data_IF_360327193935
#
_entry.id   IF_360327193935
#
_cell.length_a   1.000
_cell.length_b   1.000
_cell.length_c   1.000
_cell.angle_alpha   90.00
_cell.angle_beta   90.00
_cell.angle_gamma   90.00
#
_symmetry.space_group_name_H-M   'P 1'
#
loop_
_entity.id
_entity.type
_entity.pdbx_description
1 polymer ?
#
# COMPACT_ATOMS: atom_id res chain seq x y z
N UNK A 1 -29.02 25.62 5.66
CA UNK A 1 -29.80 24.28 5.46
C UNK A 1 -29.38 23.37 6.49
N UNK A 2 -29.95 23.58 7.97
CA UNK A 2 -29.65 22.31 8.65
C UNK A 2 -31.04 21.28 8.75
N UNK A 3 -31.03 20.35 7.80
CA UNK A 3 -31.41 18.91 7.82
C UNK A 3 -31.68 18.44 8.88
N UNK A 4 -33.03 17.68 9.32
CA UNK A 4 -33.01 16.81 10.65
C UNK A 4 -32.33 16.62 11.17
N UNK A 5 -31.80 16.05 12.28
CA UNK A 5 -30.41 15.63 13.13
C UNK A 5 -31.11 14.05 13.02
N UNK A 6 -32.42 13.97 13.22
CA UNK A 6 -33.59 12.51 13.35
C UNK A 6 -33.04 11.41 11.69
N UNK A 7 -33.09 12.37 10.73
CA UNK A 7 -33.02 11.81 9.13
C UNK A 7 -31.74 11.80 9.17
N UNK A 8 -31.07 12.45 9.49
CA UNK A 8 -29.64 12.11 9.59
C UNK A 8 -28.64 10.80 10.31
N UNK A 9 -29.27 11.04 11.74
CA UNK A 9 -28.94 9.84 12.16
C UNK A 9 -29.76 8.14 11.22
N UNK A 10 -30.52 8.29 10.89
CA UNK A 10 -31.10 7.26 10.68
C UNK A 10 -30.72 6.74 9.21
N UNK A 11 -30.03 7.46 8.20
CA UNK A 11 -29.46 7.30 7.00
C UNK A 11 -27.95 7.05 7.23
N UNK A 12 -27.31 7.47 8.70
CA UNK A 12 -25.74 7.22 8.92
C UNK A 12 -25.74 5.78 9.33
N UNK A 13 -26.74 5.44 10.53
CA UNK A 13 -26.70 4.51 10.89
C UNK A 13 -27.48 2.84 9.68
N UNK A 14 -27.90 3.38 8.63
CA UNK A 14 -28.30 2.35 7.37
C UNK A 14 -26.91 2.20 6.51
N UNK A 15 -26.39 3.26 6.92
CA UNK A 15 -24.93 3.69 5.45
C UNK A 15 -23.62 2.45 5.89
N UNK A 16 -23.11 1.82 5.29
CA UNK A 16 -22.39 0.92 4.77
C UNK A 16 -21.02 1.64 5.96
N UNK A 17 -20.60 2.50 5.94
CA UNK A 17 -19.92 3.68 7.06
C UNK A 17 -19.97 3.39 7.95
N UNK A 18 -21.00 3.14 8.49
CA UNK A 18 -21.72 2.83 10.00
C UNK A 18 -21.16 1.43 10.33
N UNK A 19 -21.76 0.42 10.07
CA UNK A 19 -20.77 -0.92 10.09
C UNK A 19 -19.42 -0.99 9.78
N UNK A 20 -18.50 -0.13 8.68
CA UNK A 20 -17.68 -0.35 9.08
C UNK A 20 -16.35 0.45 10.62
N UNK A 21 -17.01 1.69 10.34
CA UNK A 21 -16.65 2.14 11.78
C UNK A 21 -17.16 1.49 13.12
N UNK A 22 -18.28 1.12 13.46
CA UNK A 22 -18.73 -0.19 14.08
C UNK A 22 -17.48 -0.88 14.27
N UNK A 23 -17.07 -1.69 13.15
CA UNK A 23 -16.42 -2.34 13.21
C UNK A 23 -14.86 -2.04 13.50
N UNK A 24 -14.24 -1.21 13.48
CA UNK A 24 -13.33 -0.67 13.87
C UNK A 24 -12.91 0.13 15.10
N UNK A 25 -13.87 0.09 15.64
CA UNK A 25 -14.52 0.46 17.15
C UNK A 25 -14.23 -0.95 18.11
N UNK A 26 -14.63 -2.12 17.30
CA UNK A 26 -14.41 -3.25 18.31
C UNK A 26 -13.41 -3.25 19.28
N UNK A 27 -13.73 -3.14 20.41
CA UNK A 27 -12.73 -3.83 21.21
C UNK A 27 -12.32 -4.97 21.69
N UNK A 28 -11.81 -5.26 20.42
CA UNK A 28 -10.47 -6.72 20.19
C UNK A 28 -9.33 -6.18 21.13
N UNK A 29 -8.57 -4.86 21.26
CA UNK A 29 -7.75 -4.81 22.42
C UNK A 29 -7.93 -5.76 23.69
N UNK A 30 -9.12 -5.86 24.06
CA UNK A 30 -9.10 -6.97 25.18
C UNK A 30 -8.93 -7.99 25.50
N UNK A 31 -8.66 -8.79 23.99
CA UNK A 31 -8.13 -10.11 23.79
C UNK A 31 -6.36 -10.00 23.98
N UNK A 32 -5.55 -8.59 24.28
CA UNK A 32 -4.59 -8.25 25.14
C UNK A 32 -4.40 -9.09 25.92
N UNK A 33 -5.18 -9.30 27.31
CA UNK A 33 -5.28 -9.78 28.67
C UNK A 33 -4.98 -10.89 28.54
N UNK A 34 -5.56 -11.98 27.27
CA UNK A 34 -4.95 -13.38 27.06
C UNK A 34 -4.00 -13.42 26.21
N UNK A 35 -3.79 -13.01 25.32
CA UNK A 35 -2.45 -13.41 24.11
C UNK A 35 -1.46 -12.68 24.63
N UNK A 36 -1.38 -11.37 25.26
CA UNK A 36 -0.30 -11.10 25.09
C UNK A 36 -0.05 -9.80 23.80
N UNK A 37 0.77 -8.87 23.71
CA UNK A 37 1.13 -7.65 23.20
C UNK A 37 1.20 -7.88 22.01
N UNK A 38 -0.03 -8.39 21.42
CA UNK A 38 -0.09 -8.63 19.47
C UNK A 38 -0.91 -7.74 18.89
N UNK A 39 0.57 -7.23 18.03
CA UNK A 39 -0.36 -6.51 17.28
C UNK A 39 -1.28 -6.31 16.00
N UNK A 40 -1.34 -7.46 15.90
CA UNK A 40 -2.23 -8.01 14.71
C UNK A 40 -3.96 -7.51 15.44
N UNK A 41 -4.21 -7.68 16.31
CA UNK A 41 -5.85 -7.65 16.58
C UNK A 41 -6.10 -5.89 16.60
N UNK A 42 -5.06 -5.49 16.68
CA UNK A 42 -5.50 -3.82 16.34
C UNK A 42 -5.81 -3.66 14.76
N UNK A 43 -5.13 -4.57 13.79
CA UNK A 43 -5.42 -4.08 12.07
C UNK A 43 -6.85 -3.74 11.60
N UNK A 44 -7.70 -4.45 12.57
CA UNK A 44 -9.27 -4.07 12.81
C UNK A 44 -9.23 -3.04 12.41
N UNK A 45 -8.33 -1.94 13.18
CA UNK A 45 -8.95 -0.24 13.17
C UNK A 45 -8.40 0.41 11.79
N UNK A 46 -7.70 -0.65 11.02
CA UNK A 46 -7.13 0.12 9.38
C UNK A 46 -8.13 -0.51 8.70
N UNK A 47 -9.68 -0.86 9.09
CA UNK A 47 -10.69 -0.71 7.74
C UNK A 47 -11.62 0.56 8.35
N UNK A 48 -10.98 1.87 8.49
CA UNK A 48 -11.40 2.79 8.58
C UNK A 48 -11.17 3.66 7.24
N UNK A 49 -11.19 2.61 6.24
CA UNK A 49 -10.49 3.55 4.85
C UNK A 49 -11.69 4.27 4.36
N UNK A 50 -13.12 3.85 4.56
CA UNK A 50 -13.75 5.04 4.15
C UNK A 50 -13.71 6.44 4.72
N UNK A 51 -12.93 6.82 5.65
CA UNK A 51 -12.05 8.67 6.12
C UNK A 51 -11.38 8.85 5.34
N UNK A 52 -10.48 7.86 5.42
CA UNK A 52 -9.03 8.24 4.13
C UNK A 52 -9.97 8.81 2.65
N UNK A 53 -10.88 7.83 2.25
CA UNK A 53 -11.91 8.09 0.84
C UNK A 53 -12.17 9.91 1.23
N UNK A 54 -13.25 10.04 1.95
CA UNK A 54 -14.21 11.02 2.17
C UNK A 54 -12.68 12.37 2.14
N UNK A 55 -11.46 11.94 2.89
CA UNK A 55 -10.50 13.09 3.22
C UNK A 55 -9.75 13.70 1.94
N UNK A 56 -9.83 12.26 0.84
CA UNK A 56 -9.53 12.59 -0.80
C UNK A 56 -10.35 13.03 -1.45
N UNK A 57 -11.24 13.34 -1.26
CA UNK A 57 -12.84 13.68 -1.61
C UNK A 57 -13.23 15.21 -1.23
N UNK A 58 -12.06 15.79 0.03
CA UNK A 58 -12.54 16.87 0.52
C UNK A 58 -11.64 17.35 -0.24
N UNK A 59 -10.21 17.02 -0.62
CA UNK A 59 -9.09 17.64 -1.20
C UNK A 59 -9.40 17.53 -2.74
N UNK A 60 -10.13 16.69 -3.06
CA UNK A 60 -10.04 16.92 -4.59
C UNK A 60 -11.09 18.08 -4.88
N UNK A 61 -12.41 18.17 -3.91
CA UNK A 61 -12.84 19.70 -4.07
C UNK A 61 -12.33 20.97 -3.89
N UNK A 62 -11.30 20.69 -3.12
CA UNK A 62 -10.38 21.96 -2.80
C UNK A 62 -8.72 21.90 -3.48
N UNK A 63 -8.79 21.38 -4.28
CA UNK A 63 -7.36 21.62 -5.43
C UNK A 63 -7.94 22.31 -6.62
N UNK A 64 -7.45 23.37 -7.05
CA UNK A 64 -8.02 23.57 -8.29
C UNK A 64 -7.45 23.00 -9.91
N UNK A 65 -6.40 21.80 -9.28
CA UNK A 65 -5.94 20.74 -10.43
C UNK A 65 -6.50 19.78 -9.85
N UNK A 66 -6.70 19.05 -10.70
CA UNK A 66 -7.63 17.65 -10.53
C UNK A 66 -6.37 16.59 -10.64
N UNK A 67 -5.62 16.60 -11.55
CA UNK A 67 -4.30 15.69 -11.89
C UNK A 67 -3.57 15.88 -11.10
N UNK A 68 -3.36 16.71 -10.35
CA UNK A 68 -2.12 16.81 -9.05
C UNK A 68 -2.82 15.87 -7.98
N UNK A 69 -4.24 16.09 -7.72
CA UNK A 69 -4.92 15.20 -6.75
C UNK A 69 -4.72 14.03 -7.32
N UNK A 70 -5.48 13.17 -8.50
CA UNK A 70 -5.30 12.16 -8.79
C UNK A 70 -4.05 11.36 -8.65
N UNK A 71 -2.73 11.80 -9.42
CA UNK A 71 -1.60 11.44 -8.67
C UNK A 71 -1.32 11.32 -7.39
N UNK A 72 -1.34 11.90 -6.62
CA UNK A 72 -1.26 12.12 -5.29
C UNK A 72 -2.11 10.96 -4.80
N UNK A 73 -3.12 10.68 -5.08
CA UNK A 73 -4.13 9.59 -4.42
C UNK A 73 -3.19 8.08 -4.83
N UNK A 74 -3.17 8.14 -6.42
CA UNK A 74 -2.66 6.79 -6.92
C UNK A 74 -0.85 6.48 -6.04
N UNK A 75 -0.32 7.85 -5.73
CA UNK A 75 1.11 7.30 -5.07
C UNK A 75 1.16 7.37 -3.44
N UNK A 76 -0.02 7.73 -3.06
CA UNK A 76 -0.25 7.27 -1.12
C UNK A 76 -0.83 6.05 -1.45
N UNK A 77 -1.60 5.51 -2.19
CA UNK A 77 -1.87 4.06 -2.25
C UNK A 77 -0.88 3.17 -2.37
N UNK A 78 0.32 3.40 -3.58
CA UNK A 78 1.66 2.58 -3.48
C UNK A 78 2.30 2.59 -2.25
N UNK A 79 2.54 3.83 -1.29
CA UNK A 79 3.32 3.92 -0.71
C UNK A 79 2.90 3.40 0.69
N UNK A 80 1.06 3.07 0.61
CA UNK A 80 0.79 2.49 1.58
C UNK A 80 0.94 0.86 1.14
N UNK A 81 0.60 0.22 0.30
CA UNK A 81 0.57 -1.12 -0.19
C UNK A 81 2.76 -1.67 0.41
N UNK A 82 3.34 -0.43 -0.21
CA UNK A 82 4.97 -1.28 -0.28
C UNK A 82 5.11 -1.11 1.21
N UNK A 83 4.51 -0.19 2.11
CA UNK A 83 4.29 -0.33 3.60
C UNK A 83 3.45 -1.53 4.08
N UNK A 84 2.64 -2.21 3.82
CA UNK A 84 1.97 -3.12 4.32
C UNK A 84 2.86 -4.47 3.60
N UNK A 85 3.19 -4.52 2.68
CA UNK A 85 4.22 -5.88 2.21
C UNK A 85 5.99 -5.05 3.19
N UNK A 86 6.18 -4.37 3.67
CA UNK A 86 7.17 -4.20 4.32
C UNK A 86 7.15 -4.88 5.58
N UNK A 87 5.77 -4.60 6.20
CA UNK A 87 5.60 -5.18 7.27
C UNK A 87 5.39 -6.77 7.26
N UNK A 88 4.79 -7.57 6.25
CA UNK A 88 4.32 -8.48 6.19
C UNK A 88 5.82 -9.29 5.99
N UNK A 89 7.19 -8.64 4.93
CA UNK A 89 8.00 -9.44 5.07
C UNK A 89 9.26 -9.19 6.33
N UNK A 90 9.40 -8.27 7.32
CA UNK A 90 9.52 -8.40 8.30
C UNK A 90 9.01 -9.32 9.53
N UNK A 91 7.54 -9.75 8.78
CA UNK A 91 7.56 -11.18 9.87
C UNK A 91 7.43 -11.85 9.44
N UNK A 92 7.52 -12.42 8.32
CA UNK A 92 7.85 -13.47 7.70
C UNK A 92 9.77 -13.85 7.93
N UNK A 93 10.10 -12.88 7.79
CA UNK A 93 12.16 -12.72 8.59
C UNK A 93 12.28 -13.28 9.69
N UNK A 94 10.87 -12.29 10.66
CA UNK A 94 10.92 -13.00 12.07
C UNK A 94 10.78 -14.81 12.45
N UNK A 95 10.10 -14.78 11.67
CA UNK A 95 9.38 -16.81 11.44
C UNK A 95 10.48 -17.16 10.73
N UNK A 96 11.30 -16.70 10.06
CA UNK A 96 12.47 -17.99 10.06
C UNK A 96 13.93 -17.34 10.74
N UNK A 97 13.70 -16.95 12.02
CA UNK A 97 14.59 -16.53 12.87
C UNK A 97 15.90 -15.46 11.86
N UNK A 98 15.55 -14.78 11.34
CA UNK A 98 16.12 -13.40 10.69
C UNK A 98 17.54 -14.00 9.75
N UNK A 99 17.27 -15.01 9.19
CA UNK A 99 18.31 -16.15 8.14
C UNK A 99 19.11 -16.59 8.88
N UNK A 100 18.92 -17.02 10.03
CA UNK A 100 20.03 -17.96 10.89
C UNK A 100 19.66 -19.39 10.81
N UNK A 101 18.97 -19.66 10.41
CA UNK A 101 18.46 -21.08 10.09
C UNK A 101 18.94 -21.42 8.58
N UNK A 102 19.88 -21.70 8.62
CA UNK A 102 20.85 -22.59 7.56
C UNK A 102 19.92 -23.58 6.56
N UNK A 103 20.11 -23.65 5.01
CA UNK A 103 19.36 -24.52 4.71
C UNK A 103 20.49 -25.33 3.97
N UNK A 104 20.41 -26.51 3.34
CA UNK A 104 21.09 -28.03 2.78
C UNK A 104 20.69 -27.58 1.54
N UNK A 105 21.65 -27.36 0.45
CA UNK A 105 21.83 -27.68 -1.04
C UNK A 105 22.58 -28.26 -1.38
N UNK A 106 23.00 -29.31 -2.54
CA UNK A 106 23.71 -30.02 -2.91
C UNK A 106 25.23 -30.90 -1.65
N UNK A 107 24.43 -30.61 -0.67
CA UNK A 107 25.52 -31.06 0.69
C UNK A 107 26.73 -29.73 1.53
N UNK A 108 25.86 -28.54 0.91
CA UNK A 108 26.30 -27.66 1.46
C UNK A 108 25.84 -26.67 1.95
N UNK A 109 25.55 -26.29 3.56
CA UNK A 109 25.32 -25.32 4.28
C UNK A 109 25.03 -24.01 3.57
N UNK A 110 24.34 -23.45 2.93
CA UNK A 110 24.07 -21.92 2.85
C UNK A 110 22.89 -21.47 3.70
N UNK A 111 23.41 -20.43 4.00
CA UNK A 111 22.78 -18.83 5.37
C UNK A 111 21.59 -18.63 4.56
N UNK A 112 20.64 -18.11 4.48
CA UNK A 112 19.21 -17.48 3.59
C UNK A 112 19.03 -15.98 3.76
N UNK A 113 20.41 -15.87 2.47
CA UNK A 113 20.30 -14.45 2.41
C UNK A 113 18.80 -13.35 1.24
N UNK A 114 18.10 -14.31 1.99
CA UNK A 114 16.61 -13.61 1.20
C UNK A 114 16.16 -12.48 2.80
N UNK A 115 16.52 -13.53 3.88
CA UNK A 115 15.76 -12.66 4.86
C UNK A 115 16.54 -11.89 5.44
N UNK A 116 15.52 -10.83 6.46
CA UNK A 116 16.53 -9.84 6.68
C UNK A 116 16.91 -9.63 8.13
N UNK A 117 18.67 -9.96 7.99
CA UNK A 117 19.63 -10.37 8.83
C UNK A 117 19.87 -9.52 10.26
N UNK A 118 18.24 -9.22 10.61
CA UNK A 118 18.20 -8.28 11.76
C UNK A 118 19.91 -7.10 12.23
N UNK A 119 20.87 -6.70 11.49
CA UNK A 119 21.78 -5.26 11.20
C UNK A 119 21.21 -4.14 10.52
N UNK A 120 20.92 -3.40 11.75
CA UNK A 120 20.27 -2.02 11.09
C UNK A 120 18.96 -1.97 11.79
N UNK A 121 18.24 -0.62 10.90
CA UNK A 121 17.37 -0.12 10.59
C UNK A 121 16.16 -0.91 10.31
N UNK A 122 15.38 -2.22 10.96
CA UNK A 122 14.36 -3.29 10.58
C UNK A 122 13.76 -2.78 9.24
N UNK A 123 12.87 -1.43 9.76
CA UNK A 123 11.59 -0.72 8.91
C UNK A 123 12.33 -0.19 7.22
N UNK A 124 13.74 0.50 7.35
CA UNK A 124 14.09 1.29 6.25
C UNK A 124 15.04 -0.14 4.96
N UNK A 125 15.15 -1.43 5.83
CA UNK A 125 15.85 -2.31 5.18
C UNK A 125 14.59 -3.23 4.44
N UNK A 126 13.35 -3.36 5.48
CA UNK A 126 12.57 -4.30 4.74
C UNK A 126 12.03 -3.54 3.85
N UNK A 127 11.99 -1.82 4.17
CA UNK A 127 11.01 -0.91 3.29
C UNK A 127 11.82 -0.79 1.70
N UNK A 128 13.31 -0.87 1.99
CA UNK A 128 13.99 -1.02 0.48
C UNK A 128 13.85 -2.58 -0.15
N UNK A 129 13.80 -3.13 0.25
CA UNK A 129 13.88 -4.40 -0.08
C UNK A 129 12.69 -4.53 -0.68
N UNK A 130 11.39 -4.33 -0.08
CA UNK A 130 9.91 -4.32 -0.96
C UNK A 130 9.80 -3.61 -1.93
N UNK A 131 10.19 -2.56 -2.19
CA UNK A 131 10.47 -1.55 -2.83
C UNK A 131 11.15 -1.70 -4.03
N UNK A 132 12.24 -2.55 -4.18
CA UNK A 132 13.05 -3.06 -4.83
C UNK A 132 12.49 -4.01 -5.67
N UNK A 133 11.84 -4.72 -4.70
CA UNK A 133 10.88 -5.88 -5.39
C UNK A 133 9.38 -5.43 -6.40
N UNK A 134 8.78 -4.16 -5.72
CA UNK A 134 7.68 -3.47 -6.40
C UNK A 134 8.17 -2.90 -7.49
N UNK A 135 9.57 -2.32 -7.66
CA UNK A 135 9.32 -1.59 -8.66
C UNK A 135 10.98 -2.76 -9.59
N UNK A 136 10.82 -3.90 -8.97
CA UNK A 136 11.61 -4.78 -10.49
C UNK A 136 12.85 -4.43 -10.82
N UNK A 137 13.05 -3.56 -9.72
CA UNK A 137 14.84 -2.67 -9.37
C UNK A 137 15.56 -3.34 -8.57
N UNK A 138 16.35 -4.03 -8.86
CA UNK A 138 17.62 -4.34 -7.83
C UNK A 138 18.05 -5.95 -8.38
N UNK A 139 19.23 -5.89 -7.69
CA UNK A 139 19.74 -6.98 -7.44
C UNK A 139 19.01 -8.50 -6.33
N UNK A 140 17.89 -8.32 -6.15
CA UNK A 140 17.32 -9.01 -4.89
C UNK A 140 17.46 -10.71 -4.74
N UNK A 141 17.79 -11.26 -3.67
CA UNK A 141 18.60 -12.28 -3.24
C UNK A 141 17.14 -13.52 -3.74
N UNK A 142 17.95 -14.42 -4.11
CA UNK A 142 16.75 -16.00 -4.19
C UNK A 142 16.11 -15.86 -3.46
N UNK A 143 15.17 -16.49 -3.65
CA UNK A 143 13.93 -17.13 -2.73
C UNK A 143 13.93 -18.71 -2.50
N UNK A 144 14.48 -19.27 -1.45
CA UNK A 144 14.72 -20.49 -0.67
C UNK A 144 13.82 -21.16 -0.07
N UNK A 145 12.49 -21.18 -0.11
CA UNK A 145 11.82 -21.20 0.78
C UNK A 145 10.17 -21.60 -0.25
N UNK A 146 9.56 -22.57 -0.45
CA UNK A 146 8.31 -22.01 -0.95
C UNK A 146 7.22 -21.05 -0.43
N UNK A 147 7.19 -20.68 0.87
CA UNK A 147 6.94 -19.65 1.30
C UNK A 147 7.65 -17.88 0.85
N UNK A 148 8.69 -18.34 0.81
CA UNK A 148 9.12 -17.06 0.23
C UNK A 148 9.15 -16.54 -1.40
N UNK A 149 8.75 -17.90 -2.13
CA UNK A 149 8.73 -18.27 -3.70
C UNK A 149 7.03 -17.43 -3.92
N UNK A 150 6.35 -17.82 -2.94
CA UNK A 150 4.70 -17.75 -2.91
C UNK A 150 4.76 -15.60 -2.64
N UNK A 151 5.43 -15.23 -1.64
CA UNK A 151 5.34 -13.67 -1.30
C UNK A 151 6.22 -13.18 -2.59
N UNK A 152 7.39 -13.32 -3.41
CA UNK A 152 7.66 -12.50 -3.85
C UNK A 152 6.89 -12.51 -5.22
N UNK A 153 6.58 -13.81 -5.65
CA UNK A 153 5.50 -14.05 -6.61
C UNK A 153 4.19 -12.73 -6.29
N UNK A 154 3.92 -12.85 -5.49
CA UNK A 154 2.24 -11.93 -5.22
C UNK A 154 3.11 -10.64 -4.97
N UNK A 155 4.40 -10.33 -4.48
CA UNK A 155 4.66 -8.54 -3.98
C UNK A 155 4.66 -8.18 -5.59
N UNK A 156 5.53 -9.16 -6.22
CA UNK A 156 5.75 -8.63 -7.36
C UNK A 156 4.96 -8.23 -8.28
N UNK A 157 3.43 -9.29 -8.75
CA UNK A 157 2.69 -9.07 -9.28
C UNK A 157 2.04 -7.42 -8.85
N UNK A 158 1.98 -7.21 -7.94
CA UNK A 158 1.54 -5.93 -6.95
C UNK A 158 2.28 -4.82 -7.35
N UNK A 159 3.03 -5.22 -7.51
CA UNK A 159 4.08 -4.07 -7.42
C UNK A 159 4.11 -3.56 -8.89
N UNK A 160 4.12 -4.72 -10.01
CA UNK A 160 3.77 -4.24 -11.27
C UNK A 160 2.13 -3.68 -11.86
N UNK A 161 1.17 -4.25 -11.19
CA UNK A 161 -0.04 -3.49 -11.40
C UNK A 161 0.08 -2.47 -10.73
N UNK A 162 0.46 -2.26 -9.66
CA UNK A 162 0.05 -0.49 -8.95
C UNK A 162 1.02 0.42 -9.64
N UNK A 163 2.21 -0.17 -10.59
CA UNK A 163 3.38 1.06 -11.07
C UNK A 163 2.55 1.22 -12.81
N UNK A 164 2.23 0.25 -13.18
CA UNK A 164 1.41 0.23 -14.27
C UNK A 164 0.41 1.58 -14.45
N UNK A 165 -0.80 1.14 -13.26
CA UNK A 165 -2.04 2.61 -12.89
C UNK A 165 -1.10 3.29 -12.60
N UNK A 166 -0.24 3.48 -11.96
CA UNK A 166 0.29 4.88 -11.82
C UNK A 166 1.06 5.74 -13.25
N UNK A 167 1.95 4.69 -13.97
CA UNK A 167 1.97 5.21 -15.42
C UNK A 167 0.96 5.44 -16.45
N UNK A 168 0.01 4.76 -16.27
CA UNK A 168 -1.20 5.14 -16.62
C UNK A 168 -1.69 6.44 -16.50
N UNK A 169 -1.77 6.83 -15.36
CA UNK A 169 -2.18 8.42 -14.78
C UNK A 169 -1.44 9.52 -15.36
N UNK A 170 0.02 8.76 -15.41
CA UNK A 170 1.08 9.67 -15.98
C UNK A 170 1.07 10.40 -17.30
N UNK A 171 0.88 9.18 -18.15
CA UNK A 171 0.30 9.26 -19.62
C UNK A 171 -0.61 9.72 -19.84
N UNK A 172 -1.95 10.35 -19.26
CA UNK A 172 -3.09 10.80 -19.34
C UNK A 172 -3.02 12.20 -19.27
N UNK A 173 -2.07 12.42 -18.13
CA UNK A 173 -2.36 13.97 -18.05
C UNK A 173 -0.99 14.63 -19.08
N UNK A 174 -0.13 13.60 -19.60
CA UNK A 174 0.94 14.34 -20.82
C UNK A 174 0.05 14.17 -22.06
N UNK A 175 -0.75 12.85 -22.27
CA UNK A 175 -1.49 13.44 -23.86
C UNK A 175 -2.68 14.92 -23.23
N UNK A 176 -3.17 14.80 -22.58
CA UNK A 176 -4.02 15.83 -22.65
C UNK A 176 -2.84 17.28 -22.36
N UNK A 177 -2.18 17.68 -21.83
CA UNK A 177 -1.05 18.76 -22.22
C UNK A 177 -0.49 19.04 -23.64
N UNK A 178 -0.60 17.60 -24.34
CA UNK A 178 -0.28 17.62 -25.58
C UNK A 178 -0.91 18.09 -26.84
N UNK A 179 -2.31 17.39 -26.16
CA UNK A 179 -3.54 17.80 -27.41
C UNK A 179 -3.99 19.63 -26.71
N UNK A 180 -3.67 20.07 -25.81
CA UNK A 180 -3.85 21.46 -25.65
C UNK A 180 -2.95 22.25 -26.18
N UNK A 181 -1.46 21.64 -26.06
CA UNK A 181 -0.46 22.18 -27.05
C UNK A 181 -0.49 22.37 -28.55
N UNK A 182 -0.82 21.27 -28.92
CA UNK A 182 -1.42 21.03 -29.94
C UNK A 182 -2.42 21.93 -30.49
N UNK A 183 -3.81 22.00 -30.35
CA UNK A 183 -4.80 22.66 -30.41
C UNK A 183 -4.42 24.60 -30.50
N UNK A 184 -2.87 24.97 -29.79
CA UNK A 184 -2.60 26.22 -29.59
C UNK A 184 -1.78 26.33 -30.93
N UNK A 185 -0.93 25.38 -31.10
CA UNK A 185 -0.33 25.32 -32.43
C UNK A 185 -1.42 25.40 -33.84
N UNK A 186 -2.01 25.24 -33.82
CA UNK A 186 -3.33 25.00 -34.81
C UNK A 186 -3.72 25.94 -35.10
N UNK A 187 -4.34 26.67 -34.01
CA UNK A 187 -4.84 28.26 -34.09
C UNK A 187 -3.71 29.14 -34.26
N UNK A 188 -2.28 29.34 -33.81
CA UNK A 188 -1.61 30.02 -34.67
C UNK A 188 -0.61 29.76 -35.97
N UNK A 189 -0.91 28.37 -36.54
CA UNK A 189 -0.69 28.13 -37.88
C UNK A 189 -1.72 28.56 -39.07
N UNK A 190 -3.06 29.21 -38.57
CA UNK A 190 -4.18 29.71 -39.08
C UNK A 190 -4.59 31.03 -39.06
N UNK A 191 -3.23 31.71 -38.64
CA UNK A 191 -3.38 33.05 -38.58
C UNK A 191 -2.21 33.50 -39.73
#
# INVERSE_FOLDING_TARGET
MQKDIKETAKHYVHSNDFKLDLLSLTPLDIMYVWTGPIAAWRVIRMCKLPSFWQLFSLLDNSVSNPYIIRITKTLAYMIYLIHCNSCIYYVLSAWQAFGQIAYRMNNKWYLNKWVYNNQGNAYIRCFYFTTAVATSTGSNPAPTNVVEYIYMTFSWMMGVFVFALLLGQIKNISEVELIVRFEISLKLDSF
#
